data_IF_707882887650
#
_entry.id   IF_707882887650
#
_cell.length_a   1.000
_cell.length_b   1.000
_cell.length_c   1.000
_cell.angle_alpha   90.00
_cell.angle_beta   90.00
_cell.angle_gamma   90.00
#
_symmetry.space_group_name_H-M   'P 1'
#
loop_
_entity.id
_entity.type
_entity.pdbx_description
1 polymer ?
#
# COMPACT_ATOMS: atom_id res chain seq x y z
N UNK A 1 -22.90 7.29 11.93
CA UNK A 1 -21.21 7.43 11.97
C UNK A 1 -20.95 6.22 10.99
N UNK A 2 -19.91 5.85 10.35
CA UNK A 2 -19.82 4.77 9.51
C UNK A 2 -18.45 3.91 10.14
N UNK A 3 -19.03 3.08 10.45
CA UNK A 3 -18.13 1.74 10.61
C UNK A 3 -16.77 1.62 9.71
N UNK A 4 -15.42 1.86 9.97
CA UNK A 4 -14.58 2.12 9.49
C UNK A 4 -13.94 0.71 9.60
N UNK A 5 -14.47 -0.42 9.19
CA UNK A 5 -14.17 -1.73 9.15
C UNK A 5 -12.76 -1.72 8.03
N UNK A 6 -11.61 -2.05 8.09
CA UNK A 6 -10.50 -2.59 7.28
C UNK A 6 -11.08 -3.41 5.89
N UNK A 7 -11.76 -2.80 4.55
CA UNK A 7 -12.05 -2.83 3.51
C UNK A 7 -10.53 -2.82 2.37
N UNK A 8 -9.46 -2.61 3.26
CA UNK A 8 -8.19 -2.02 2.50
C UNK A 8 -7.87 -3.35 1.83
N UNK A 9 -7.62 -4.57 2.19
CA UNK A 9 -7.61 -5.84 1.20
C UNK A 9 -8.66 -5.81 0.02
N UNK A 10 -9.70 -5.82 0.18
CA UNK A 10 -10.63 -5.85 -1.14
C UNK A 10 -10.67 -5.17 -2.19
N UNK A 11 -10.41 -3.84 -1.43
CA UNK A 11 -10.82 -2.88 -2.15
C UNK A 11 -9.70 -2.73 -3.03
N UNK A 12 -8.12 -3.03 -2.67
CA UNK A 12 -7.06 -3.64 -3.41
C UNK A 12 -6.88 -4.44 -4.27
N UNK A 13 -7.60 -5.51 -3.94
CA UNK A 13 -7.96 -6.43 -4.62
C UNK A 13 -8.41 -6.19 -5.72
N UNK A 14 -9.65 -5.52 -5.80
CA UNK A 14 -10.59 -5.24 -6.52
C UNK A 14 -9.95 -4.38 -7.67
N UNK A 15 -8.86 -3.33 -7.05
CA UNK A 15 -8.30 -2.39 -7.90
C UNK A 15 -7.41 -2.90 -8.82
N UNK A 16 -6.48 -4.15 -8.02
CA UNK A 16 -5.36 -4.86 -8.46
C UNK A 16 -5.81 -5.66 -10.35
N UNK A 17 -7.43 -6.14 -9.90
CA UNK A 17 -8.25 -7.01 -11.11
C UNK A 17 -8.09 -5.89 -12.25
N UNK A 18 -8.62 -4.41 -11.76
CA UNK A 18 -8.83 -3.77 -13.04
C UNK A 18 -7.87 -3.65 -14.24
N UNK A 19 -8.32 -3.80 -15.49
CA UNK A 19 -7.46 -3.17 -16.22
C UNK A 19 -6.96 -1.94 -16.33
N UNK A 20 -7.19 -0.80 -15.80
CA UNK A 20 -6.39 0.19 -16.01
C UNK A 20 -5.36 0.18 -14.61
N UNK A 21 -5.27 -0.61 -14.07
CA UNK A 21 -4.64 -0.58 -12.86
C UNK A 21 -2.70 -0.20 -12.77
N UNK A 22 -2.18 0.43 -12.53
CA UNK A 22 -0.54 1.01 -12.53
C UNK A 22 0.24 0.73 -11.32
N UNK A 23 0.91 -0.48 -11.39
CA UNK A 23 1.83 -0.70 -10.33
C UNK A 23 2.60 0.68 -9.29
N UNK A 24 2.05 1.05 -8.00
CA UNK A 24 2.74 2.22 -7.44
C UNK A 24 3.29 1.30 -6.02
N UNK A 25 3.50 0.13 -6.06
CA UNK A 25 3.97 -0.58 -4.82
C UNK A 25 5.00 -0.14 -4.13
N UNK A 26 6.06 0.33 -5.50
CA UNK A 26 7.25 0.86 -5.04
C UNK A 26 7.07 2.18 -3.79
N UNK A 27 6.04 3.40 -3.55
CA UNK A 27 5.64 4.11 -2.73
C UNK A 27 5.51 3.40 -1.65
N UNK A 28 5.20 1.89 -1.38
CA UNK A 28 5.46 1.58 0.01
C UNK A 28 6.70 1.55 0.77
N UNK A 29 7.89 1.69 -0.55
CA UNK A 29 9.38 1.74 0.24
C UNK A 29 9.64 2.66 1.23
N UNK A 30 8.82 4.37 0.28
CA UNK A 30 9.32 5.49 0.97
C UNK A 30 8.47 5.30 2.18
N UNK A 31 7.23 4.68 2.28
CA UNK A 31 6.56 5.25 3.24
C UNK A 31 7.13 4.75 4.63
N UNK A 32 7.56 3.44 4.41
CA UNK A 32 8.14 2.53 5.18
C UNK A 32 9.01 3.09 5.85
N UNK A 33 10.21 3.84 5.03
CA UNK A 33 11.28 4.46 5.78
C UNK A 33 10.81 5.74 6.37
N UNK A 34 9.87 6.59 6.55
CA UNK A 34 9.23 7.48 7.35
C UNK A 34 8.05 6.83 8.58
N UNK A 35 7.84 5.90 8.28
CA UNK A 35 6.86 4.84 9.93
C UNK A 35 7.64 5.23 10.94
N UNK A 36 8.77 5.47 11.23
CA UNK A 36 9.35 5.14 12.77
C UNK A 36 10.08 6.79 12.63
N UNK A 37 10.02 7.67 12.15
CA UNK A 37 10.36 9.25 12.11
C UNK A 37 9.42 10.37 12.23
N UNK A 38 9.91 11.37 12.84
CA UNK A 38 8.87 12.65 12.89
C UNK A 38 8.08 12.89 11.73
N UNK A 39 8.34 12.21 10.18
CA UNK A 39 7.67 12.84 9.10
C UNK A 39 6.75 11.92 8.60
N UNK A 40 6.59 10.50 9.23
CA UNK A 40 5.52 9.72 9.19
C UNK A 40 4.34 10.42 8.66
N UNK A 41 4.20 11.74 8.55
CA UNK A 41 2.69 12.50 8.79
C UNK A 41 2.72 12.49 7.19
N UNK A 42 2.21 11.94 6.15
CA UNK A 42 1.91 12.42 4.43
C UNK A 42 1.01 12.69 4.03
N UNK A 43 0.90 14.30 3.20
CA UNK A 43 -0.41 14.95 2.77
C UNK A 43 0.11 14.57 1.06
N UNK A 44 -1.16 14.35 0.50
CA UNK A 44 -1.06 14.01 -1.01
C UNK A 44 -2.33 15.32 -1.14
N UNK A 45 -2.16 16.26 -1.91
CA UNK A 45 -2.84 17.52 -2.44
C UNK A 45 -3.34 17.65 -3.43
N UNK A 46 -2.88 16.56 -4.33
CA UNK A 46 -3.17 16.79 -5.98
C UNK A 46 -4.82 16.10 -6.24
N UNK A 47 -5.16 17.03 -7.67
CA UNK A 47 -6.48 16.86 -8.18
C UNK A 47 -7.59 15.66 -8.13
N UNK A 48 -8.31 15.64 -8.39
CA UNK A 48 -9.41 14.30 -8.51
C UNK A 48 -9.20 13.12 -9.41
N UNK A 49 -9.49 12.20 -9.10
CA UNK A 49 -8.52 10.94 -10.03
C UNK A 49 -7.03 10.39 -9.72
N UNK A 50 -6.25 11.40 -8.69
CA UNK A 50 -4.81 11.54 -8.92
C UNK A 50 -4.36 10.09 -8.32
N UNK A 51 -5.58 8.81 -7.77
CA UNK A 51 -5.43 7.76 -7.05
C UNK A 51 -5.28 7.62 -5.90
N UNK A 52 -5.26 8.51 -5.16
CA UNK A 52 -5.15 9.08 -3.58
C UNK A 52 -6.24 7.83 -2.67
N UNK A 53 -7.42 7.65 -3.29
CA UNK A 53 -7.96 6.54 -2.47
C UNK A 53 -7.47 4.64 -2.64
N UNK A 54 -7.12 4.70 -4.24
CA UNK A 54 -6.39 3.75 -4.26
C UNK A 54 -4.91 3.51 -3.59
N UNK A 55 -4.27 4.42 -3.46
CA UNK A 55 -3.11 4.46 -2.68
C UNK A 55 -3.29 3.82 -1.08
N UNK A 56 -4.53 4.87 -0.45
CA UNK A 56 -4.50 4.46 0.69
C UNK A 56 -5.03 3.03 1.06
N UNK A 57 -6.06 2.63 0.09
CA UNK A 57 -6.60 1.12 0.61
C UNK A 57 -5.50 0.31 0.36
N UNK A 58 -3.98 0.50 -0.63
CA UNK A 58 -3.43 -0.29 -0.91
C UNK A 58 -2.25 0.19 0.23
N UNK A 59 -1.68 0.58 1.40
CA UNK A 59 -1.29 0.70 2.25
C UNK A 59 -1.94 0.31 3.97
N UNK A 60 -3.61 0.23 3.70
CA UNK A 60 -4.37 -0.12 4.55
C UNK A 60 -4.40 -1.66 4.12
N UNK A 61 -4.10 -2.79 2.82
CA UNK A 61 -3.97 -3.56 2.76
C UNK A 61 -2.50 -4.51 3.36
N UNK A 62 -1.38 -3.69 3.23
CA UNK A 62 -0.22 -4.18 3.04
C UNK A 62 0.00 -3.68 4.89
N UNK A 63 -0.60 -2.93 5.85
CA UNK A 63 -0.17 -2.57 6.89
C UNK A 63 -1.55 -3.36 8.10
N UNK A 64 -2.37 -3.71 7.56
CA UNK A 64 -3.25 -4.70 8.10
C UNK A 64 -2.75 -5.98 8.64
N UNK A 65 -2.65 -6.07 9.85
CA UNK A 65 -2.00 -7.22 10.56
C UNK A 65 -3.67 -8.28 10.75
N UNK A 66 -4.59 -8.13 10.08
CA UNK A 66 -5.52 -9.32 10.46
C UNK A 66 -5.67 -10.22 8.77
N UNK A 67 -5.09 -9.95 7.96
CA UNK A 67 -5.03 -10.28 7.05
C UNK A 67 -4.07 -10.48 6.14
N UNK A 68 -3.93 -11.51 5.52
CA UNK A 68 -3.26 -12.34 5.00
C UNK A 68 -3.03 -11.61 3.64
N UNK A 69 -2.28 -10.83 3.23
CA UNK A 69 -1.81 -9.46 2.37
C UNK A 69 -0.57 -10.28 1.45
N UNK A 70 0.24 -11.06 1.67
CA UNK A 70 1.57 -10.76 0.73
C UNK A 70 1.53 -11.30 -0.61
N UNK A 71 0.38 -12.50 -0.87
CA UNK A 71 -0.03 -12.60 -2.27
C UNK A 71 -0.49 -11.76 -3.14
N UNK A 72 -0.70 -10.61 -2.65
CA UNK A 72 -1.40 -8.89 -3.08
C UNK A 72 -0.11 -8.85 -3.64
N UNK A 73 1.08 -8.65 -3.12
CA UNK A 73 2.27 -7.71 -3.20
C UNK A 73 3.39 -8.60 -3.60
N UNK A 74 3.31 -10.02 -3.53
CA UNK A 74 4.70 -10.65 -4.11
C UNK A 74 5.20 -10.72 -5.63
N UNK A 75 3.94 -10.37 -6.28
CA UNK A 75 4.06 -10.21 -7.93
C UNK A 75 4.04 -8.85 -8.24
N UNK A 76 4.42 -8.01 -7.44
CA UNK A 76 4.52 -6.36 -7.98
C UNK A 76 5.80 -6.01 -7.34
N UNK A 77 6.06 -4.76 -7.81
CA UNK A 77 7.28 -3.94 -8.43
C UNK A 77 8.40 -3.87 -6.48
N UNK A 78 7.13 -3.39 -5.54
CA UNK A 78 7.69 -3.39 -4.21
C UNK A 78 8.66 -4.72 -3.93
N UNK A 79 8.70 -5.97 -4.56
CA UNK A 79 9.13 -7.61 -4.29
C UNK A 79 10.32 -7.75 -5.38
N UNK A 80 9.86 -6.85 -6.61
CA UNK A 80 11.12 -7.37 -7.54
C UNK A 80 11.84 -6.17 -7.57
N UNK A 81 12.05 -5.26 -7.20
CA UNK A 81 12.62 -3.68 -7.53
C UNK A 81 13.59 -3.99 -5.89
N UNK A 82 13.50 -5.09 -5.51
CA UNK A 82 14.26 -5.19 -4.16
C UNK A 82 15.54 -4.55 -4.15
N UNK A 83 16.24 -3.82 -4.61
CA UNK A 83 17.56 -3.79 -4.79
C UNK A 83 18.67 -2.79 -3.61
N UNK A 84 17.58 -3.14 -2.18
CA UNK A 84 18.43 -2.68 -1.06
C UNK A 84 17.56 -3.26 -0.03
N UNK A 85 18.92 -4.05 1.03
CA UNK A 85 18.74 -3.87 2.10
C UNK A 85 18.02 -4.23 3.22
N UNK A 86 17.03 -3.37 2.91
CA UNK A 86 15.98 -4.19 3.94
C UNK A 86 14.78 -4.96 3.08
N UNK A 87 14.46 -5.90 3.98
CA UNK A 87 13.37 -7.01 3.11
C UNK A 87 11.78 -5.83 3.21
N UNK A 88 11.32 -6.30 2.02
CA UNK A 88 9.97 -5.29 1.70
C UNK A 88 8.96 -5.75 2.52
N UNK A 89 8.81 -6.95 3.47
CA UNK A 89 7.79 -7.29 4.21
C UNK A 89 7.83 -7.05 5.54
N UNK A 90 8.86 -6.17 6.00
CA UNK A 90 9.24 -5.98 7.56
C UNK A 90 8.15 -5.71 7.78
N UNK A 91 7.19 -4.70 7.57
CA UNK A 91 5.72 -3.96 8.24
C UNK A 91 4.37 -4.78 7.66
N UNK A 92 4.83 -5.96 6.86
CA UNK A 92 3.82 -6.38 6.25
C UNK A 92 2.79 -7.28 7.42
N UNK A 93 2.09 -7.12 7.81
CA UNK A 93 0.55 -7.53 8.54
C UNK A 93 0.49 -8.98 8.60
#
# INVERSE_FOLDING_TARGET
MGTYRSFGYTRFKQAIESEIYRDKTDLIMYINSLVLTEQKYVCVSRPRRFGKTITANMLAAYYDRYADSRELFENKKIATDGKGIDQWDKYLG
#
